data_IF_323663630994
#
_entry.id   IF_323663630994
#
_cell.length_a   1.000
_cell.length_b   1.000
_cell.length_c   1.000
_cell.angle_alpha   90.00
_cell.angle_beta   90.00
_cell.angle_gamma   90.00
#
_symmetry.space_group_name_H-M   'P 1'
#
loop_
_entity.id
_entity.type
_entity.pdbx_description
1 polymer ?
#
# COMPACT_ATOMS: atom_id res chain seq x y z
N UNK A 1 57.89 -11.16 66.88
CA UNK A 1 57.09 -11.99 66.03
C UNK A 1 56.04 -11.29 65.07
N UNK A 2 56.45 -10.63 63.98
CA UNK A 2 56.92 -11.11 62.57
C UNK A 2 55.78 -10.95 61.58
N UNK A 3 55.43 -10.07 60.97
CA UNK A 3 55.28 -9.64 60.54
C UNK A 3 55.49 -10.58 58.77
N UNK A 4 54.59 -11.19 58.13
CA UNK A 4 54.74 -11.69 56.49
C UNK A 4 53.42 -10.82 55.91
N UNK A 5 53.61 -11.03 54.60
CA UNK A 5 53.50 -10.27 53.46
C UNK A 5 52.85 -11.01 52.26
N UNK A 6 51.67 -10.86 52.17
CA UNK A 6 51.00 -11.88 50.57
C UNK A 6 51.11 -10.84 49.35
N UNK A 7 51.98 -10.80 48.88
CA UNK A 7 51.94 -10.54 47.10
C UNK A 7 52.12 -11.07 46.48
N UNK A 8 51.54 -11.72 45.42
CA UNK A 8 51.81 -12.76 43.84
C UNK A 8 50.77 -13.53 43.58
N UNK A 9 49.40 -13.12 43.20
CA UNK A 9 48.74 -13.93 42.68
C UNK A 9 48.01 -12.52 41.20
N UNK A 10 47.93 -11.65 40.92
CA UNK A 10 47.02 -10.91 40.20
C UNK A 10 47.89 -10.68 39.07
N UNK A 11 49.69 -10.66 39.15
CA UNK A 11 50.21 -10.63 37.57
C UNK A 11 50.26 -11.30 36.38
N UNK A 12 50.28 -12.95 36.92
CA UNK A 12 50.39 -14.46 36.04
C UNK A 12 48.58 -14.50 34.99
N UNK A 13 47.68 -13.55 35.49
CA UNK A 13 46.32 -14.08 34.92
C UNK A 13 46.35 -13.00 34.05
N UNK A 14 46.67 -11.92 33.76
CA UNK A 14 46.72 -10.78 33.03
C UNK A 14 47.60 -10.81 31.91
N UNK A 15 49.01 -11.83 32.24
CA UNK A 15 49.50 -12.13 30.83
C UNK A 15 49.47 -13.47 30.26
N UNK A 16 48.34 -14.38 31.00
CA UNK A 16 47.68 -15.69 29.88
C UNK A 16 46.68 -14.95 29.50
N UNK A 17 45.77 -14.21 29.75
CA UNK A 17 44.52 -13.31 29.05
C UNK A 17 45.39 -12.41 27.95
N UNK A 18 46.25 -11.93 27.67
CA UNK A 18 46.99 -10.90 26.67
C UNK A 18 47.38 -12.10 25.66
N UNK A 19 48.20 -13.04 25.94
CA UNK A 19 48.98 -14.25 25.20
C UNK A 19 47.22 -15.30 24.67
N UNK A 20 45.99 -15.07 24.80
CA UNK A 20 44.87 -15.72 24.48
C UNK A 20 44.69 -14.82 23.30
N UNK A 21 44.56 -13.52 23.73
CA UNK A 21 43.34 -12.68 23.12
C UNK A 21 44.29 -12.32 21.70
N UNK A 22 45.44 -11.82 21.92
CA UNK A 22 46.84 -12.21 21.09
C UNK A 22 46.79 -13.25 19.84
N UNK A 23 46.88 -14.51 20.39
CA UNK A 23 46.56 -15.98 19.72
C UNK A 23 45.80 -16.13 18.70
N UNK A 24 44.02 -15.34 19.45
CA UNK A 24 42.57 -15.47 18.76
C UNK A 24 42.42 -14.16 17.99
N UNK A 25 43.87 -12.93 17.86
CA UNK A 25 43.68 -12.07 17.11
C UNK A 25 44.37 -12.67 15.71
N UNK A 26 45.61 -13.33 15.73
CA UNK A 26 46.46 -14.11 14.92
C UNK A 26 45.41 -14.56 13.58
N UNK A 27 45.04 -15.72 14.86
CA UNK A 27 43.56 -16.74 13.85
C UNK A 27 42.84 -15.62 13.03
N UNK A 28 41.82 -14.88 13.55
CA UNK A 28 41.01 -14.37 12.82
C UNK A 28 41.51 -13.22 11.32
N UNK A 29 42.73 -12.82 11.82
CA UNK A 29 43.88 -12.12 10.63
C UNK A 29 44.31 -13.27 9.81
N UNK A 30 44.24 -14.89 10.23
CA UNK A 30 44.56 -15.89 9.35
C UNK A 30 43.47 -16.30 8.59
N UNK A 31 42.11 -16.16 8.97
CA UNK A 31 40.80 -16.89 8.47
C UNK A 31 40.48 -15.69 7.48
N UNK A 32 40.91 -14.31 7.92
CA UNK A 32 40.75 -12.97 7.10
C UNK A 32 41.44 -13.18 5.93
N UNK A 33 42.69 -13.85 5.98
CA UNK A 33 43.49 -13.42 4.82
C UNK A 33 43.26 -14.91 4.02
N UNK A 34 42.42 -16.16 4.29
CA UNK A 34 42.10 -16.92 3.88
C UNK A 34 40.75 -16.93 3.19
N UNK A 35 40.05 -16.11 3.74
CA UNK A 35 38.78 -15.57 2.96
C UNK A 35 38.83 -14.88 1.87
N UNK A 36 40.03 -13.99 1.51
CA UNK A 36 40.30 -12.50 0.85
C UNK A 36 40.97 -13.37 -0.22
N UNK A 37 42.02 -14.63 0.23
CA UNK A 37 42.68 -15.48 -0.69
C UNK A 37 41.95 -16.21 -1.59
N UNK A 38 41.23 -16.80 -0.86
CA UNK A 38 39.46 -18.04 -1.62
C UNK A 38 39.27 -16.84 -2.72
N UNK A 39 38.77 -15.71 -2.17
CA UNK A 39 38.12 -14.54 -2.98
C UNK A 39 38.74 -14.12 -4.39
N UNK A 40 39.66 -13.95 -3.80
CA UNK A 40 40.65 -13.87 -4.86
C UNK A 40 41.15 -15.30 -6.47
N UNK A 41 41.24 -15.79 -5.34
CA UNK A 41 41.32 -17.30 -6.41
C UNK A 41 40.17 -17.37 -7.35
N UNK A 42 38.71 -17.53 -6.54
CA UNK A 42 37.31 -17.52 -7.35
C UNK A 42 37.05 -16.09 -8.27
N UNK A 43 37.75 -15.18 -8.31
CA UNK A 43 38.13 -13.64 -8.97
C UNK A 43 38.90 -14.50 -10.39
N UNK A 44 39.78 -14.92 -9.95
CA UNK A 44 40.69 -15.51 -10.80
C UNK A 44 40.36 -16.44 -11.82
N UNK A 45 39.55 -17.12 -11.61
CA UNK A 45 39.33 -18.50 -12.33
C UNK A 45 37.80 -18.66 -13.67
N UNK A 46 37.45 -17.40 -13.68
CA UNK A 46 36.49 -16.51 -14.76
C UNK A 46 37.11 -15.74 -15.64
N UNK A 47 37.86 -15.54 -17.00
CA UNK A 47 37.47 -14.49 -17.45
C UNK A 47 37.18 -14.96 -18.96
N UNK A 48 36.06 -14.77 -18.83
CA UNK A 48 34.83 -14.17 -20.05
C UNK A 48 33.32 -14.29 -19.81
N UNK A 49 32.84 -12.69 -20.04
CA UNK A 49 31.27 -12.39 -20.28
C UNK A 49 30.92 -11.59 -18.40
N UNK A 50 31.04 -10.19 -18.84
CA UNK A 50 30.70 -9.21 -17.60
C UNK A 50 29.01 -9.00 -18.14
N UNK A 51 28.89 -9.68 -19.11
CA UNK A 51 26.90 -9.56 -19.50
C UNK A 51 26.64 -11.19 -18.22
N UNK A 52 27.51 -12.19 -18.25
CA UNK A 52 26.96 -13.20 -17.94
C UNK A 52 26.31 -13.41 -16.46
N UNK A 53 27.76 -12.21 -15.88
CA UNK A 53 28.09 -12.04 -14.46
C UNK A 53 26.70 -10.99 -13.89
N UNK A 54 26.54 -10.22 -14.64
CA UNK A 54 25.13 -9.52 -14.40
C UNK A 54 23.98 -10.17 -14.21
N UNK A 55 23.69 -11.26 -15.38
CA UNK A 55 22.77 -11.86 -15.62
C UNK A 55 22.31 -12.93 -14.59
N UNK A 56 23.91 -13.60 -13.77
CA UNK A 56 23.38 -14.85 -12.89
C UNK A 56 23.33 -13.78 -11.42
N UNK A 57 23.43 -12.55 -11.56
CA UNK A 57 23.15 -11.77 -10.57
C UNK A 57 21.70 -11.26 -10.33
N UNK A 58 21.17 -11.38 -11.37
CA UNK A 58 19.98 -11.13 -11.27
C UNK A 58 18.96 -12.16 -11.25
N UNK A 59 19.70 -13.27 -11.88
CA UNK A 59 18.82 -14.91 -11.61
C UNK A 59 18.95 -15.01 -10.41
N UNK A 60 20.05 -14.59 -9.79
CA UNK A 60 19.92 -15.25 -8.24
C UNK A 60 18.70 -14.74 -7.51
N UNK A 61 18.71 -13.73 -7.49
CA UNK A 61 17.92 -12.43 -7.42
C UNK A 61 16.24 -12.81 -7.38
N UNK A 62 15.59 -12.90 -8.72
CA UNK A 62 15.19 -13.74 -9.36
C UNK A 62 14.67 -14.90 -8.42
N UNK A 63 15.86 -16.02 -8.66
CA UNK A 63 15.32 -17.51 -7.69
C UNK A 63 15.38 -17.42 -6.20
N UNK A 64 15.81 -16.05 -5.61
CA UNK A 64 15.43 -16.05 -4.02
C UNK A 64 14.22 -15.54 -3.58
N UNK A 65 13.51 -14.44 -4.23
CA UNK A 65 12.48 -13.89 -4.18
C UNK A 65 11.36 -14.90 -5.13
N UNK A 66 11.05 -15.19 -5.82
CA UNK A 66 10.15 -15.42 -7.04
C UNK A 66 10.38 -17.05 -6.67
N UNK A 67 10.58 -17.49 -6.58
CA UNK A 67 10.90 -18.82 -5.94
C UNK A 67 10.91 -20.10 -7.35
N UNK A 68 10.77 -19.64 -8.59
CA UNK A 68 10.79 -19.95 -10.11
C UNK A 68 10.97 -21.64 -10.63
N UNK A 69 10.56 -22.53 -11.26
CA UNK A 69 11.13 -23.45 -11.41
C UNK A 69 11.87 -23.61 -12.37
N UNK A 70 12.95 -24.32 -12.24
CA UNK A 70 13.91 -23.99 -12.98
C UNK A 70 14.06 -23.90 -14.92
N UNK A 71 12.79 -24.53 -14.79
CA UNK A 71 12.44 -24.24 -16.29
C UNK A 71 11.95 -23.26 -17.01
N UNK A 72 10.93 -22.95 -16.01
CA UNK A 72 10.71 -21.32 -15.80
C UNK A 72 11.51 -19.90 -15.54
N UNK A 73 12.69 -20.16 -15.17
CA UNK A 73 13.78 -19.15 -15.11
C UNK A 73 14.62 -19.27 -16.78
N UNK A 74 14.54 -21.13 -17.10
CA UNK A 74 15.26 -20.95 -18.41
C UNK A 74 14.20 -20.41 -19.77
N UNK A 75 13.12 -20.58 -19.64
CA UNK A 75 11.94 -20.01 -20.29
C UNK A 75 12.72 -18.54 -20.02
N UNK A 76 12.38 -17.91 -19.09
CA UNK A 76 12.45 -16.35 -19.16
C UNK A 76 14.02 -15.69 -19.89
N UNK A 77 15.04 -16.40 -19.99
CA UNK A 77 16.08 -15.84 -20.43
C UNK A 77 16.16 -16.38 -22.07
N UNK A 78 15.86 -18.03 -22.09
CA UNK A 78 15.79 -18.50 -23.97
C UNK A 78 15.16 -17.20 -24.57
N UNK A 79 14.07 -16.85 -23.95
CA UNK A 79 13.01 -15.94 -24.79
C UNK A 79 13.89 -14.68 -25.47
N UNK A 80 13.38 -14.46 -26.79
CA UNK A 80 14.42 -13.42 -27.27
C UNK A 80 14.14 -11.88 -26.65
N UNK A 81 12.54 -11.75 -26.74
CA UNK A 81 11.82 -10.42 -26.01
C UNK A 81 11.99 -9.73 -24.78
N UNK A 82 12.19 -10.98 -23.94
CA UNK A 82 12.61 -10.74 -22.74
C UNK A 82 14.48 -10.56 -22.50
N UNK A 83 15.14 -11.03 -23.36
CA UNK A 83 16.60 -11.16 -23.21
C UNK A 83 16.76 -9.39 -23.74
N UNK A 84 16.14 -9.01 -24.67
CA UNK A 84 16.07 -7.63 -25.20
C UNK A 84 15.91 -6.48 -23.76
N UNK A 85 14.53 -6.58 -22.86
CA UNK A 85 14.33 -5.58 -22.07
C UNK A 85 15.79 -6.07 -21.00
N UNK A 86 16.08 -6.95 -20.71
CA UNK A 86 17.05 -7.30 -19.53
C UNK A 86 18.43 -6.53 -20.25
N UNK A 87 18.68 -6.51 -21.43
CA UNK A 87 19.98 -5.87 -22.01
C UNK A 87 19.68 -4.67 -21.95
N UNK A 88 18.47 -4.26 -21.89
CA UNK A 88 18.19 -2.63 -22.65
C UNK A 88 18.33 -2.51 -21.19
N UNK A 89 17.76 -2.69 -20.23
CA UNK A 89 17.99 -2.14 -18.64
C UNK A 89 19.59 -2.62 -18.14
N UNK A 90 20.10 -3.53 -18.24
CA UNK A 90 21.60 -3.30 -18.20
C UNK A 90 22.78 -1.99 -18.91
N UNK A 91 22.27 -2.07 -20.02
CA UNK A 91 23.19 -1.53 -21.28
C UNK A 91 23.10 0.02 -21.37
N UNK A 92 21.55 0.28 -21.14
CA UNK A 92 21.09 1.64 -21.57
C UNK A 92 20.89 2.46 -20.06
N UNK A 93 21.16 3.92 -20.10
CA UNK A 93 21.50 4.93 -19.07
C UNK A 93 20.15 5.54 -18.69
N UNK A 94 19.47 5.29 -19.88
CA UNK A 94 17.71 6.07 -19.94
C UNK A 94 16.84 5.28 -19.61
N UNK A 95 17.15 3.48 -18.96
CA UNK A 95 15.99 2.57 -18.62
C UNK A 95 16.58 2.24 -16.87
N UNK A 96 15.62 2.98 -16.48
CA UNK A 96 15.72 3.16 -14.51
C UNK A 96 15.18 1.92 -13.73
N UNK A 97 14.65 1.07 -14.74
CA UNK A 97 13.44 0.00 -13.91
C UNK A 97 13.41 -1.36 -15.00
N UNK A 98 13.60 -2.69 -14.36
CA UNK A 98 12.99 -3.93 -14.87
C UNK A 98 11.77 -4.40 -14.06
N UNK A 99 10.89 -5.22 -14.32
CA UNK A 99 9.50 -5.57 -13.84
C UNK A 99 9.92 -7.10 -14.25
N UNK A 100 9.95 -8.40 -13.63
CA UNK A 100 10.13 -9.72 -13.43
C UNK A 100 8.62 -10.31 -12.70
N UNK A 101 7.69 -11.00 -13.87
CA UNK A 101 6.32 -11.69 -12.65
C UNK A 101 5.92 -12.41 -13.54
N UNK A 102 4.91 -13.10 -12.79
CA UNK A 102 4.25 -14.61 -13.86
C UNK A 102 3.17 -13.59 -14.58
N UNK A 103 3.14 -14.77 -15.39
CA UNK A 103 2.30 -14.16 -16.46
C UNK A 103 0.84 -14.75 -16.04
N UNK A 104 0.62 -15.98 -15.05
CA UNK A 104 -0.64 -16.26 -14.27
C UNK A 104 0.25 -16.90 -12.89
N UNK A 105 -1.07 -17.06 -12.07
CA UNK A 105 -0.64 -17.15 -10.68
C UNK A 105 0.41 -18.38 -10.63
N UNK A 106 0.49 -19.35 -10.92
CA UNK A 106 1.67 -19.88 -11.30
C UNK A 106 1.89 -20.64 -12.49
N UNK A 107 2.77 -19.83 -13.29
CA UNK A 107 3.16 -20.24 -15.00
C UNK A 107 4.38 -19.48 -15.23
N UNK A 108 4.42 -19.20 -16.84
CA UNK A 108 5.84 -18.83 -17.05
C UNK A 108 6.17 -17.45 -16.42
N UNK A 109 7.18 -17.16 -16.59
CA UNK A 109 7.69 -15.83 -16.33
C UNK A 109 7.86 -14.75 -17.72
N UNK A 110 7.74 -13.56 -17.25
CA UNK A 110 7.94 -12.30 -18.21
C UNK A 110 8.70 -11.37 -17.37
N UNK A 111 9.44 -10.94 -18.47
CA UNK A 111 10.37 -9.49 -18.08
C UNK A 111 9.49 -8.41 -18.96
N UNK A 112 9.42 -6.94 -18.25
CA UNK A 112 9.05 -5.67 -19.37
C UNK A 112 10.07 -4.63 -18.29
N UNK A 113 10.20 -3.93 -19.47
CA UNK A 113 10.92 -2.06 -18.55
C UNK A 113 9.51 -1.48 -18.09
N UNK A 114 8.17 -1.16 -18.37
CA UNK A 114 6.80 -0.67 -18.02
C UNK A 114 6.28 -1.45 -17.05
N UNK A 115 5.84 -1.13 -16.12
CA UNK A 115 4.59 -1.96 -15.46
C UNK A 115 3.43 -2.58 -15.86
N UNK A 116 3.34 -3.87 -15.62
CA UNK A 116 2.21 -4.45 -16.09
C UNK A 116 0.92 -4.25 -15.87
N UNK A 117 -0.13 -3.96 -16.15
CA UNK A 117 -1.36 -3.16 -16.26
C UNK A 117 -2.12 -4.02 -15.06
N UNK A 118 -1.78 -5.23 -14.75
CA UNK A 118 -2.44 -6.34 -13.84
C UNK A 118 -1.39 -7.55 -13.34
N UNK A 119 -0.89 -7.59 -11.99
CA UNK A 119 -0.37 -8.13 -11.04
C UNK A 119 -1.59 -9.60 -10.74
N UNK A 120 -1.23 -10.93 -11.32
CA UNK A 120 -1.59 -12.08 -10.71
C UNK A 120 -1.15 -12.56 -9.43
N UNK A 121 0.01 -12.32 -9.05
CA UNK A 121 0.74 -13.01 -8.14
C UNK A 121 2.20 -11.82 -7.59
N UNK A 122 2.93 -12.30 -7.28
CA UNK A 122 4.00 -11.84 -6.78
C UNK A 122 4.89 -10.85 -8.09
N UNK A 123 5.42 -9.98 -8.00
CA UNK A 123 6.47 -9.12 -9.34
C UNK A 123 7.94 -8.92 -8.05
N UNK A 124 8.81 -8.96 -9.12
CA UNK A 124 9.99 -8.35 -8.90
C UNK A 124 10.52 -6.78 -9.63
N UNK A 125 10.99 -6.01 -8.89
CA UNK A 125 11.14 -4.43 -9.56
C UNK A 125 12.58 -4.15 -9.63
N UNK A 126 13.91 -4.30 -10.08
CA UNK A 126 14.95 -3.69 -10.41
C UNK A 126 14.94 -2.79 -10.98
N UNK A 127 15.36 -1.79 -9.80
CA UNK A 127 15.68 -0.01 -9.79
C UNK A 127 16.61 0.28 -9.77
N UNK A 128 17.76 1.36 -10.57
CA UNK A 128 18.78 1.87 -10.29
C UNK A 128 18.50 3.12 -9.08
N UNK A 129 19.47 2.97 -8.76
CA UNK A 129 19.72 4.40 -7.65
C UNK A 129 20.81 5.54 -8.27
N UNK A 130 20.52 6.61 -8.65
CA UNK A 130 21.02 7.66 -8.93
C UNK A 130 21.35 7.88 -10.45
N UNK A 131 21.87 8.92 -11.23
CA UNK A 131 22.25 9.37 -12.23
C UNK A 131 23.71 8.51 -12.72
N UNK A 132 23.50 7.26 -13.16
CA UNK A 132 24.42 6.11 -13.75
C UNK A 132 25.38 6.53 -14.10
N UNK A 133 25.81 4.72 -13.74
CA UNK A 133 27.40 4.82 -14.70
C UNK A 133 27.21 3.26 -15.39
N UNK A 134 27.24 2.92 -16.12
CA UNK A 134 27.11 1.32 -17.09
C UNK A 134 27.28 0.20 -15.75
N UNK A 135 26.37 -0.42 -15.66
CA UNK A 135 26.37 -1.37 -14.76
C UNK A 135 27.55 -2.26 -14.88
N UNK A 136 28.59 -2.51 -13.85
CA UNK A 136 29.48 -3.80 -13.78
C UNK A 136 29.32 -4.72 -12.73
N UNK A 137 29.61 -6.12 -12.75
CA UNK A 137 29.44 -6.36 -11.48
C UNK A 137 30.03 -6.72 -10.39
N UNK A 138 30.75 -5.25 -10.47
CA UNK A 138 31.18 -4.96 -9.10
C UNK A 138 30.38 -3.54 -8.35
N UNK A 139 29.67 -3.12 -9.30
CA UNK A 139 28.54 -2.03 -8.83
C UNK A 139 27.21 -2.33 -8.79
N UNK A 140 26.93 -3.27 -9.49
CA UNK A 140 25.37 -3.72 -9.45
C UNK A 140 24.54 -3.71 -7.68
N UNK A 141 25.64 -4.21 -7.40
CA UNK A 141 25.18 -4.47 -5.50
C UNK A 141 24.74 -3.68 -4.88
N UNK A 142 25.38 -2.85 -5.09
CA UNK A 142 25.21 -0.99 -4.40
C UNK A 142 24.12 -0.16 -5.39
N UNK A 143 24.08 -0.28 -6.86
CA UNK A 143 23.50 0.54 -7.30
C UNK A 143 22.22 0.27 -8.07
N UNK A 144 21.81 -0.99 -7.43
CA UNK A 144 20.65 -1.98 -8.12
C UNK A 144 19.66 -2.31 -6.82
N UNK A 145 18.66 -1.58 -6.51
CA UNK A 145 17.50 -1.82 -5.23
C UNK A 145 16.83 -3.19 -6.15
N UNK A 146 16.61 -4.35 -5.00
CA UNK A 146 15.66 -5.03 -5.74
C UNK A 146 14.20 -4.80 -4.52
N UNK A 147 13.42 -4.40 -5.33
CA UNK A 147 12.01 -4.10 -4.46
C UNK A 147 11.24 -5.00 -4.96
N UNK A 148 10.22 -5.70 -3.90
CA UNK A 148 9.26 -7.19 -3.90
C UNK A 148 7.87 -6.45 -4.13
N UNK A 149 7.15 -6.55 -4.91
CA UNK A 149 5.73 -6.24 -4.73
C UNK A 149 4.99 -7.48 -4.79
N UNK A 150 3.56 -7.21 -3.88
CA UNK A 150 2.83 -8.75 -3.89
C UNK A 150 1.61 -8.14 -5.54
N UNK A 151 0.50 -9.19 -5.25
CA UNK A 151 -0.56 -8.62 -6.27
C UNK A 151 -1.32 -7.33 -6.39
N UNK A 152 -0.94 -7.00 -5.03
CA UNK A 152 -2.11 -5.51 -4.61
C UNK A 152 -0.44 -4.28 -4.13
N UNK A 153 -0.16 -4.11 -5.39
CA UNK A 153 1.49 -2.86 -4.55
C UNK A 153 0.70 -1.78 -3.83
N UNK A 154 -0.49 -1.02 -4.10
CA UNK A 154 -1.11 0.33 -2.96
C UNK A 154 -0.64 -0.51 -1.82
N UNK A 155 -1.45 -1.80 -1.77
CA UNK A 155 -1.80 -2.35 -0.24
C UNK A 155 -0.66 -2.46 0.57
N UNK A 156 0.51 -3.53 -0.25
CA UNK A 156 2.00 -3.12 0.33
C UNK A 156 2.67 -2.48 0.87
N UNK A 157 2.77 -1.44 -0.13
CA UNK A 157 3.51 -0.19 -0.20
C UNK A 157 2.89 0.14 1.69
N UNK A 158 1.90 0.55 1.49
CA UNK A 158 1.31 1.17 3.01
C UNK A 158 1.50 -0.17 4.12
N UNK A 159 1.70 -0.93 4.02
CA UNK A 159 2.15 -2.26 4.99
C UNK A 159 3.94 -1.60 4.97
N UNK A 160 4.45 -1.99 4.22
CA UNK A 160 5.80 -1.55 4.18
C UNK A 160 6.15 -0.09 5.05
N UNK A 161 5.65 1.04 4.27
CA UNK A 161 5.86 2.50 4.99
C UNK A 161 5.12 2.61 6.62
N UNK A 162 3.50 2.00 6.65
CA UNK A 162 3.72 1.94 8.42
C UNK A 162 4.77 0.43 9.24
N UNK A 163 4.99 -0.70 8.66
CA UNK A 163 5.62 -1.37 9.76
C UNK A 163 7.08 -1.50 9.94
N UNK A 164 7.46 -1.10 8.62
CA UNK A 164 9.35 -0.77 8.63
C UNK A 164 9.66 0.67 8.39
N UNK A 165 9.14 1.30 7.49
CA UNK A 165 10.04 3.02 7.45
C UNK A 165 9.54 3.63 8.82
N UNK A 166 8.02 3.81 8.75
CA UNK A 166 7.79 4.85 9.85
C UNK A 166 8.44 4.31 11.29
N UNK A 167 8.60 3.07 12.07
CA UNK A 167 9.85 2.90 12.78
C UNK A 167 11.18 3.17 13.11
N UNK A 168 11.41 3.28 12.08
CA UNK A 168 13.00 3.22 11.40
C UNK A 168 13.07 4.54 11.69
N UNK A 169 12.29 5.65 11.45
CA UNK A 169 12.09 6.87 11.14
C UNK A 169 11.76 7.60 13.11
N UNK A 170 10.98 6.83 13.53
CA UNK A 170 10.89 7.02 14.92
C UNK A 170 12.03 6.78 15.69
N UNK A 171 12.32 5.65 15.81
CA UNK A 171 13.59 5.18 16.11
C UNK A 171 15.04 6.19 16.35
N UNK A 172 15.37 6.60 15.34
CA UNK A 172 16.43 7.19 15.02
C UNK A 172 16.37 8.56 14.79
N UNK A 173 16.92 8.67 16.35
CA UNK A 173 16.88 10.19 16.79
C UNK A 173 18.14 11.10 16.44
N UNK A 174 19.34 10.40 15.60
CA UNK A 174 20.94 10.68 14.98
C UNK A 174 20.20 11.55 13.65
N UNK A 175 18.83 11.25 12.92
CA UNK A 175 18.54 11.60 11.54
C UNK A 175 18.24 13.14 11.87
N UNK A 176 17.43 13.66 13.17
CA UNK A 176 17.56 14.86 13.29
C UNK A 176 18.51 15.69 13.64
N UNK A 177 19.81 15.09 13.85
CA UNK A 177 20.74 15.72 13.99
C UNK A 177 21.89 16.49 12.63
N UNK A 178 21.50 15.62 11.74
CA UNK A 178 21.96 15.19 10.49
C UNK A 178 21.61 16.36 9.17
N UNK A 179 20.17 16.33 9.07
CA UNK A 179 19.62 16.68 8.05
C UNK A 179 18.84 18.37 8.31
N UNK A 180 18.74 18.66 6.85
CA UNK A 180 17.91 19.96 7.47
C UNK A 180 16.47 19.87 7.50
N UNK A 181 15.97 19.07 8.28
CA UNK A 181 14.69 18.48 8.06
C UNK A 181 14.20 18.49 9.53
N UNK A 182 13.57 18.65 10.39
CA UNK A 182 13.19 18.29 11.34
C UNK A 182 12.60 17.37 10.93
N UNK A 183 12.94 15.82 11.90
CA UNK A 183 12.13 14.68 11.51
C UNK A 183 10.61 14.67 12.29
N UNK A 184 10.22 15.59 12.41
CA UNK A 184 8.55 16.42 12.87
C UNK A 184 7.56 15.72 11.50
N UNK A 185 8.81 16.79 10.58
CA UNK A 185 8.14 17.30 8.96
C UNK A 185 7.89 15.62 8.23
N UNK A 186 8.99 15.17 8.31
CA UNK A 186 9.22 13.91 7.16
C UNK A 186 7.93 12.68 8.44
N UNK A 187 7.49 12.97 9.09
CA UNK A 187 6.89 12.01 10.43
C UNK A 187 5.34 12.47 9.45
N UNK A 188 5.22 13.53 9.44
CA UNK A 188 4.41 14.39 9.56
C UNK A 188 4.01 14.49 7.88
N UNK A 189 4.68 14.28 6.72
CA UNK A 189 4.65 13.82 5.66
C UNK A 189 4.18 12.42 5.31
N UNK A 190 4.83 11.51 5.97
CA UNK A 190 4.62 10.06 6.16
C UNK A 190 3.32 9.56 6.43
N UNK A 191 2.72 10.22 7.42
CA UNK A 191 1.13 9.82 8.15
C UNK A 191 0.37 10.52 6.93
N UNK A 192 0.44 11.50 6.49
CA UNK A 192 -0.34 12.43 5.05
C UNK A 192 -0.24 11.27 4.04
N UNK A 193 1.01 10.63 3.78
CA UNK A 193 1.03 10.09 2.32
C UNK A 193 0.14 8.44 2.51
N UNK A 194 1.00 8.08 4.14
CA UNK A 194 -0.25 6.71 4.33
C UNK A 194 -1.86 6.60 4.12
N UNK A 195 -1.87 7.82 4.65
CA UNK A 195 -3.63 8.09 4.70
C UNK A 195 -4.10 8.14 3.36
N UNK A 196 -2.93 9.26 2.41
CA UNK A 196 -3.28 8.83 1.16
C UNK A 196 -3.50 7.71 0.44
N UNK A 197 -2.67 6.66 0.62
CA UNK A 197 -2.04 5.93 0.06
C UNK A 197 -3.55 4.58 0.00
N UNK A 198 -4.12 4.89 1.42
CA UNK A 198 -5.03 3.96 1.85
C UNK A 198 -6.10 4.12 1.39
N UNK A 199 -6.59 5.55 1.22
CA UNK A 199 -7.96 6.16 0.46
C UNK A 199 -7.84 6.14 -0.94
N UNK A 200 -6.65 6.00 -1.26
CA UNK A 200 -6.10 5.09 -2.53
C UNK A 200 -6.16 4.32 -3.19
N UNK A 201 -5.73 3.58 -2.48
CA UNK A 201 -6.21 1.54 -2.33
C UNK A 201 -7.53 1.20 -2.28
N UNK A 202 -8.28 2.00 -1.45
CA UNK A 202 -9.60 1.91 -1.66
C UNK A 202 -10.39 2.48 -2.49
N UNK A 203 -10.59 3.73 -3.05
CA UNK A 203 -10.75 4.06 -3.82
C UNK A 203 -10.71 3.06 -5.38
N UNK A 204 -9.51 2.70 -5.52
CA UNK A 204 -9.38 1.50 -6.63
C UNK A 204 -10.16 0.08 -7.06
N UNK A 205 -10.05 -0.37 -5.58
CA UNK A 205 -10.71 -1.42 -5.10
C UNK A 205 -12.48 -1.32 -5.61
N UNK A 206 -12.97 -0.04 -5.42
CA UNK A 206 -13.86 0.53 -5.36
C UNK A 206 -14.53 0.96 -4.09
N UNK A 207 -13.87 1.09 -2.77
CA UNK A 207 -14.16 1.19 -1.34
C UNK A 207 -14.07 2.86 -1.02
N UNK A 208 -14.79 3.41 -0.31
CA UNK A 208 -14.63 4.41 0.46
C UNK A 208 -13.79 4.09 1.36
N UNK A 209 -12.68 4.68 1.98
CA UNK A 209 -11.93 4.30 3.04
C UNK A 209 -11.17 5.81 3.73
N UNK A 210 -12.11 5.86 4.81
CA UNK A 210 -11.62 6.63 6.27
C UNK A 210 -10.36 6.71 6.32
N UNK A 211 -8.98 7.23 6.44
CA UNK A 211 -7.59 7.13 6.96
C UNK A 211 -8.56 6.99 8.13
N UNK A 212 -7.58 6.03 8.80
CA UNK A 212 -7.11 6.32 10.33
C UNK A 212 -5.69 6.95 10.71
N UNK A 213 -5.95 7.85 11.49
CA UNK A 213 -4.50 8.32 12.30
C UNK A 213 -4.06 7.10 12.91
N UNK A 214 -2.51 6.76 13.29
CA UNK A 214 -1.95 5.47 13.65
C UNK A 214 -1.59 6.47 15.21
N UNK A 215 -2.18 6.50 15.82
CA UNK A 215 -2.59 6.99 17.33
C UNK A 215 -1.60 6.48 18.33
N UNK A 216 -1.46 5.19 18.15
CA UNK A 216 -0.62 4.18 18.80
C UNK A 216 0.86 4.53 18.74
N UNK A 217 1.69 5.42 17.89
CA UNK A 217 2.93 5.87 17.93
C UNK A 217 2.93 7.64 18.38
N UNK A 218 1.69 8.12 18.16
CA UNK A 218 2.07 9.31 19.21
C UNK A 218 1.12 8.79 20.79
N UNK A 219 0.69 8.24 20.99
CA UNK A 219 0.23 7.76 22.40
C UNK A 219 1.03 7.11 23.32
N UNK A 220 2.54 6.43 22.87
CA UNK A 220 3.18 5.80 23.72
C UNK A 220 3.89 7.08 24.57
N UNK A 221 4.36 8.40 24.66
CA UNK A 221 4.18 9.16 24.89
C UNK A 221 3.09 10.26 25.64
N UNK A 222 2.68 10.32 26.72
CA UNK A 222 1.80 9.90 27.78
C UNK A 222 2.65 11.16 28.80
N UNK A 223 2.98 11.97 27.69
CA UNK A 223 3.50 13.73 28.04
C UNK A 223 2.56 14.31 27.93
N UNK A 224 2.38 14.88 28.85
CA UNK A 224 1.16 15.96 28.82
C UNK A 224 1.97 17.23 27.54
N UNK A 225 3.08 17.41 26.91
CA UNK A 225 3.59 18.67 26.31
C UNK A 225 3.17 18.13 24.94
N UNK A 226 2.98 16.79 24.45
CA UNK A 226 2.56 16.36 22.69
C UNK A 226 1.10 16.29 23.14
N UNK A 227 -0.12 16.75 23.89
CA UNK A 227 -1.32 16.32 23.75
C UNK A 227 -1.89 17.30 22.75
N UNK A 228 -1.64 18.49 22.73
CA UNK A 228 -1.70 19.27 21.34
C UNK A 228 -1.49 19.16 19.88
N UNK A 229 -0.19 18.01 19.94
CA UNK A 229 -0.05 17.77 18.84
C UNK A 229 -0.86 16.67 18.28
N UNK A 230 -0.95 15.57 19.02
CA UNK A 230 -2.46 14.76 19.11
C UNK A 230 -3.59 15.04 18.53
N UNK A 231 -3.89 16.32 18.95
CA UNK A 231 -5.07 16.87 18.55
C UNK A 231 -4.98 17.60 17.55
N UNK A 232 -4.35 18.16 17.27
CA UNK A 232 -4.05 18.63 15.90
C UNK A 232 -3.87 17.63 14.45
N UNK A 233 -3.52 16.08 15.08
CA UNK A 233 -3.27 15.14 13.49
C UNK A 233 -4.76 14.89 14.11
N UNK A 234 -5.75 14.52 15.16
CA UNK A 234 -6.98 14.51 14.75
C UNK A 234 -7.75 15.10 14.07
N UNK A 235 -7.20 16.41 14.46
CA UNK A 235 -8.33 17.63 13.82
C UNK A 235 -8.38 17.51 11.85
N UNK A 236 -7.05 17.22 11.51
CA UNK A 236 -6.37 17.07 10.24
C UNK A 236 -7.17 15.70 9.78
N UNK A 237 -6.96 14.95 10.25
CA UNK A 237 -7.94 13.86 9.92
C UNK A 237 -9.28 13.93 9.75
N UNK A 238 -10.10 14.41 10.87
CA UNK A 238 -11.55 14.54 10.91
C UNK A 238 -11.77 15.55 9.55
N UNK A 239 -11.36 16.26 9.22
CA UNK A 239 -11.34 17.77 8.51
C UNK A 239 -10.92 16.78 7.33
N UNK A 240 -10.10 15.68 6.38
CA UNK A 240 -9.99 15.12 5.58
C UNK A 240 -11.28 13.89 5.86
N UNK A 241 -11.51 13.37 6.16
CA UNK A 241 -12.69 12.34 6.02
C UNK A 241 -14.26 13.44 6.02
N UNK A 242 -14.38 14.22 6.55
CA UNK A 242 -15.37 15.52 5.94
C UNK A 242 -15.36 15.84 4.89
N UNK A 243 -14.08 16.08 4.17
CA UNK A 243 -14.10 16.50 2.69
C UNK A 243 -13.76 15.22 1.74
N UNK A 244 -13.98 14.47 2.34
CA UNK A 244 -14.14 12.85 1.55
C UNK A 244 -15.87 12.95 1.88
N UNK A 245 -16.40 12.52 2.53
CA UNK A 245 -17.72 12.45 2.96
C UNK A 245 -18.77 13.24 2.05
N UNK A 246 -18.12 14.61 2.12
CA UNK A 246 -18.81 15.62 1.24
C UNK A 246 -18.93 15.38 -0.49
N UNK A 247 -18.26 14.78 -0.91
CA UNK A 247 -17.81 14.35 -2.25
C UNK A 247 -18.87 13.18 -2.27
N UNK A 248 -19.03 12.26 -1.88
CA UNK A 248 -20.00 11.16 -1.61
C UNK A 248 -21.17 11.34 -1.78
N UNK A 249 -21.83 12.72 -0.75
CA UNK A 249 -23.09 13.09 -0.47
C UNK A 249 -22.99 14.17 -1.71
N UNK A 250 -22.26 14.93 -2.19
CA UNK A 250 -22.46 15.79 -3.81
C UNK A 250 -22.90 14.65 -5.12
N UNK A 251 -22.95 13.29 -4.79
CA UNK A 251 -23.44 12.21 -5.92
C UNK A 251 -24.88 12.93 -6.17
N UNK A 252 -24.22 13.20 -7.70
CA UNK A 252 -25.72 13.87 -8.40
C UNK A 252 -26.07 12.74 -9.83
N UNK A 253 -27.40 11.73 -9.10
CA UNK A 253 -27.89 10.41 -9.86
C UNK A 253 -28.13 11.51 -11.08
N UNK A 254 -28.26 11.98 -11.86
CA UNK A 254 -29.07 12.64 -13.01
C UNK A 254 -27.38 13.30 -13.92
N UNK A 255 -26.49 13.25 -13.15
CA UNK A 255 -24.98 13.67 -14.08
C UNK A 255 -24.63 12.23 -14.19
N UNK A 256 -24.88 10.89 -13.19
CA UNK A 256 -24.29 10.04 -13.41
C UNK A 256 -25.34 9.29 -14.53
N UNK A 257 -26.43 9.05 -14.76
CA UNK A 257 -26.95 8.83 -15.81
C UNK A 257 -27.11 9.33 -17.23
N UNK A 258 -26.66 10.54 -16.75
CA UNK A 258 -26.15 11.47 -18.47
C UNK A 258 -25.05 10.63 -19.13
N UNK A 259 -23.90 10.07 -18.08
CA UNK A 259 -22.80 9.66 -18.48
C UNK A 259 -23.04 8.06 -19.47
N UNK A 260 -24.23 7.07 -18.97
CA UNK A 260 -24.73 5.85 -19.62
C UNK A 260 -25.14 5.90 -20.96
N UNK A 261 -25.25 7.44 -21.79
CA UNK A 261 -25.92 7.37 -23.16
C UNK A 261 -27.02 7.58 -22.76
N UNK A 262 -28.42 7.22 -24.43
CA UNK A 262 -29.70 8.04 -24.18
C UNK A 262 -30.30 7.40 -23.84
N UNK A 263 -30.24 6.54 -23.33
CA UNK A 263 -31.27 4.91 -22.55
C UNK A 263 -30.62 4.51 -21.53
N UNK A 264 -29.75 4.92 -20.30
CA UNK A 264 -30.48 4.60 -19.03
C UNK A 264 -31.12 3.24 -18.63
N UNK A 265 -31.29 2.17 -18.60
CA UNK A 265 -32.41 1.30 -18.20
C UNK A 265 -32.45 1.13 -16.49
N UNK A 266 -33.89 1.10 -16.63
CA UNK A 266 -34.12 0.99 -14.95
C UNK A 266 -33.94 0.41 -14.06
N UNK A 267 -33.06 -0.95 -14.50
CA UNK A 267 -31.85 -1.63 -13.75
C UNK A 267 -30.67 -1.14 -13.36
N UNK A 268 -29.84 -0.31 -14.37
CA UNK A 268 -29.27 0.49 -14.19
C UNK A 268 -28.86 1.75 -13.49
N UNK A 269 -30.16 1.97 -13.29
CA UNK A 269 -30.68 2.89 -12.11
C UNK A 269 -30.60 2.61 -10.89
N UNK A 270 -31.06 1.13 -10.73
CA UNK A 270 -31.45 0.10 -9.90
C UNK A 270 -29.88 -0.11 -8.79
N UNK A 271 -29.12 -0.53 -10.17
CA UNK A 271 -27.63 -0.91 -9.63
C UNK A 271 -27.03 0.59 -9.14
N UNK A 272 -26.89 1.67 -9.29
CA UNK A 272 -26.27 2.16 -8.84
C UNK A 272 -27.05 3.06 -7.46
N UNK A 273 -28.40 3.40 -7.52
CA UNK A 273 -28.37 2.93 -6.35
C UNK A 273 -28.31 2.13 -5.22
N UNK A 274 -27.98 1.10 -5.29
CA UNK A 274 -27.47 0.22 -4.56
C UNK A 274 -25.90 0.11 -4.05
N UNK A 275 -25.27 0.77 -5.23
CA UNK A 275 -23.94 0.73 -4.95
C UNK A 275 -23.49 2.41 -4.30
N UNK A 276 -24.24 3.35 -4.32
CA UNK A 276 -24.26 4.22 -3.29
C UNK A 276 -25.24 4.13 -1.89
N UNK A 277 -26.05 3.16 -2.01
CA UNK A 277 -26.11 2.45 -0.41
C UNK A 277 -25.06 2.29 0.17
N UNK A 278 -24.64 1.40 -0.68
CA UNK A 278 -23.55 0.42 -0.24
C UNK A 278 -21.95 1.32 0.60
N UNK A 279 -22.07 2.48 -0.32
CA UNK A 279 -21.04 3.32 0.09
C UNK A 279 -21.33 4.15 1.67
N UNK A 280 -21.93 4.57 1.53
CA UNK A 280 -22.91 5.23 2.42
C UNK A 280 -22.94 4.50 3.84
N UNK A 281 -23.47 3.20 3.88
CA UNK A 281 -23.38 2.05 4.57
C UNK A 281 -21.83 1.74 5.12
N UNK A 282 -20.95 1.72 4.08
CA UNK A 282 -19.35 1.46 4.66
C UNK A 282 -18.75 2.89 5.20
N UNK A 283 -19.23 3.89 4.61
CA UNK A 283 -18.96 5.11 5.85
C UNK A 283 -19.49 4.82 7.14
N UNK A 284 -21.07 4.70 7.46
CA UNK A 284 -21.36 4.78 8.47
C UNK A 284 -20.52 4.06 9.35
N UNK A 285 -20.43 2.78 8.97
CA UNK A 285 -19.57 1.61 9.78
C UNK A 285 -18.34 1.82 10.22
N UNK A 286 -17.39 2.64 9.14
CA UNK A 286 -16.11 3.25 9.60
C UNK A 286 -16.38 4.26 10.44
N UNK A 287 -17.14 4.74 10.05
CA UNK A 287 -17.26 6.66 11.41
C UNK A 287 -18.02 5.76 12.61
N UNK A 288 -18.34 4.52 12.63
CA UNK A 288 -19.18 3.81 14.19
C UNK A 288 -18.10 2.99 14.98
N UNK A 289 -16.65 2.62 14.00
CA UNK A 289 -15.65 1.95 14.92
C UNK A 289 -15.18 2.40 15.92
N UNK A 290 -14.71 1.69 16.78
CA UNK A 290 -14.05 1.99 18.13
C UNK A 290 -12.79 2.96 18.04
N UNK A 291 -12.00 3.24 16.98
CA UNK A 291 -11.35 3.96 16.92
C UNK A 291 -11.89 6.04 16.70
N UNK A 292 -12.83 5.32 15.50
CA UNK A 292 -13.24 6.56 14.86
C UNK A 292 -13.92 7.14 16.06
N UNK A 293 -14.95 6.56 17.32
CA UNK A 293 -15.20 6.75 18.09
C UNK A 293 -14.13 7.58 19.34
N UNK A 294 -13.36 7.01 19.39
CA UNK A 294 -12.41 7.14 20.60
C UNK A 294 -11.56 9.18 20.17
N UNK A 295 -11.22 8.39 18.78
CA UNK A 295 -11.24 10.07 17.87
C UNK A 295 -12.24 11.20 18.52
N UNK A 296 -13.37 11.16 18.07
CA UNK A 296 -14.35 11.81 17.99
C UNK A 296 -14.46 12.14 20.34
N UNK A 297 -14.60 11.26 20.68
CA UNK A 297 -14.84 11.78 22.49
C UNK A 297 -13.32 12.56 22.45
N UNK A 298 -11.97 12.30 22.57
CA UNK A 298 -11.25 13.07 22.39
C UNK A 298 -11.04 14.35 21.77
N UNK A 299 -12.12 14.95 20.59
CA UNK A 299 -12.03 15.70 20.32
C UNK A 299 -13.02 16.87 20.97
N UNK A 300 -14.08 16.05 21.08
CA UNK A 300 -15.51 16.85 22.49
C UNK A 300 -14.58 16.89 23.65
N UNK A 301 -13.72 16.48 24.42
CA UNK A 301 -13.23 17.20 25.42
C UNK A 301 -12.59 17.80 25.55
N UNK A 302 -11.46 18.16 24.26
CA UNK A 302 -10.65 19.16 23.93
C UNK A 302 -11.37 20.25 23.46
N UNK A 303 -13.21 20.49 22.98
CA UNK A 303 -13.52 21.60 22.79
C UNK A 303 -13.18 21.49 21.67
N UNK A 304 -12.87 20.87 20.81
CA UNK A 304 -12.48 21.20 19.46
C UNK A 304 -13.78 21.78 18.20
N UNK A 305 -13.30 23.17 17.60
CA UNK A 305 -14.45 23.48 16.44
C UNK A 305 -14.67 22.88 15.56
N UNK A 306 -14.39 20.98 15.00
CA UNK A 306 -14.38 20.04 14.29
C UNK A 306 -15.63 19.35 14.97
N UNK A 307 -15.49 19.11 16.19
CA UNK A 307 -16.59 18.36 16.57
C UNK A 307 -18.09 18.30 15.66
N UNK A 308 -18.09 19.98 16.35
CA UNK A 308 -19.54 19.95 15.69
C UNK A 308 -19.72 19.86 14.29
N UNK A 309 -18.65 20.17 13.25
CA UNK A 309 -18.91 19.87 11.78
C UNK A 309 -19.20 18.26 11.48
N UNK A 310 -18.42 17.40 12.56
CA UNK A 310 -18.24 15.95 11.95
C UNK A 310 -19.48 15.49 12.75
N UNK A 311 -20.52 15.75 13.69
CA UNK A 311 -22.00 15.74 14.06
C UNK A 311 -22.34 15.87 12.89
N UNK A 312 -22.63 17.15 12.08
CA UNK A 312 -23.30 17.49 10.93
C UNK A 312 -23.09 16.55 10.09
N UNK A 313 -22.19 15.83 9.70
CA UNK A 313 -21.95 15.18 8.08
C UNK A 313 -22.56 13.67 8.48
N UNK A 314 -22.04 13.33 10.30
CA UNK A 314 -22.82 12.31 10.62
C UNK A 314 -24.41 12.38 10.13
N UNK A 315 -24.85 13.29 11.07
CA UNK A 315 -26.44 13.53 10.81
C UNK A 315 -26.85 13.83 8.74
N UNK A 316 -26.21 13.67 7.70
CA UNK A 316 -25.98 13.67 6.72
C UNK A 316 -26.13 12.79 6.14
N UNK A 317 -25.17 12.21 6.52
CA UNK A 317 -24.72 10.56 5.84
C UNK A 317 -25.86 9.76 6.31
N UNK A 318 -26.64 9.63 7.58
CA UNK A 318 -27.52 8.96 7.43
C UNK A 318 -29.15 9.39 7.39
N UNK A 319 -28.70 10.88 6.99
CA UNK A 319 -30.18 11.34 6.13
C UNK A 319 -29.88 11.01 4.86
N UNK A 320 -28.69 10.93 4.00
CA UNK A 320 -28.95 10.56 2.92
C UNK A 320 -29.18 9.03 2.61
N UNK A 321 -28.42 8.03 3.39
CA UNK A 321 -28.74 6.94 3.24
C UNK A 321 -29.97 6.25 3.26
N UNK A 322 -31.06 7.14 4.70
CA UNK A 322 -32.15 6.78 4.25
C UNK A 322 -33.28 7.22 3.19
N UNK A 323 -32.90 8.42 3.15
CA UNK A 323 -32.79 8.67 0.90
C UNK A 323 -32.94 7.61 0.02
N UNK A 324 -31.51 7.45 0.06
CA UNK A 324 -31.31 6.29 -1.11
C UNK A 324 -31.66 5.04 -0.91
N UNK A 325 -32.26 4.36 0.36
CA UNK A 325 -32.97 3.57 0.10
C UNK A 325 -34.22 3.38 0.17
N UNK A 326 -34.77 4.67 0.08
CA UNK A 326 -36.45 4.40 0.13
C UNK A 326 -36.68 5.19 -1.19
N UNK A 327 -35.84 5.73 -2.41
CA UNK A 327 -35.62 5.92 -3.70
C UNK A 327 -35.29 4.40 -4.31
N UNK A 328 -34.68 3.47 -3.46
CA UNK A 328 -34.01 2.35 -4.01
C UNK A 328 -35.20 0.96 -3.89
N UNK A 329 -36.26 1.44 -2.77
CA UNK A 329 -37.53 0.98 -2.34
C UNK A 329 -38.48 1.29 -3.56
N UNK A 330 -38.66 2.31 -3.63
CA UNK A 330 -39.93 2.81 -4.32
C UNK A 330 -39.50 2.44 -6.16
N UNK A 331 -38.18 2.54 -6.33
CA UNK A 331 -37.41 1.56 -7.85
C UNK A 331 -38.00 0.57 -7.95
N UNK A 332 -37.77 -0.26 -7.09
CA UNK A 332 -37.74 -1.57 -7.12
C UNK A 332 -39.13 -1.66 -7.11
N UNK A 333 -40.19 -0.96 -6.50
CA UNK A 333 -41.34 -1.32 -7.26
C UNK A 333 -42.03 -1.24 -8.38
N UNK A 334 -41.31 -0.34 -9.52
CA UNK A 334 -41.25 -0.34 -10.96
C UNK A 334 -40.74 -1.05 -11.88
N UNK A 335 -39.57 -1.64 -11.00
CA UNK A 335 -38.56 -2.83 -11.59
C UNK A 335 -39.85 -4.30 -11.72
N UNK A 336 -40.34 -4.31 -10.55
CA UNK A 336 -41.47 -5.42 -11.32
C UNK A 336 -42.65 -5.69 -12.24
N UNK A 337 -42.89 -4.13 -12.30
CA UNK A 337 -43.91 -4.16 -13.81
C UNK A 337 -43.15 -4.03 -14.70
N UNK A 338 -41.83 -3.64 -15.29
CA UNK A 338 -40.87 -3.38 -16.11
C UNK A 338 -40.65 -5.01 -16.44
N UNK A 339 -40.54 -5.76 -15.16
CA UNK A 339 -40.36 -7.38 -16.01
C UNK A 339 -41.41 -7.98 -16.20
N UNK A 340 -42.38 -7.65 -15.93
CA UNK A 340 -43.82 -7.99 -16.14
C UNK A 340 -43.58 -7.73 -17.76
N UNK A 341 -43.42 -6.43 -18.11
CA UNK A 341 -43.58 -5.99 -19.41
C UNK A 341 -42.68 -6.64 -20.71
N UNK A 342 -41.30 -6.77 -20.12
CA UNK A 342 -40.13 -7.31 -20.33
C UNK A 342 -40.53 -8.89 -21.18
N UNK A 343 -41.39 -9.36 -19.70
CA UNK A 343 -41.11 -11.02 -20.27
C UNK A 343 -42.43 -11.33 -21.10
N UNK A 344 -43.66 -10.16 -21.29
CA UNK A 344 -44.76 -10.62 -22.10
C UNK A 344 -44.74 -10.70 -23.75
N UNK A 345 -44.90 -11.86 -24.28
CA UNK A 345 -44.77 -11.20 -25.52
C UNK A 345 -46.09 -10.85 -26.66
N UNK A 346 -47.70 -10.97 -25.94
CA UNK A 346 -48.40 -10.61 -26.47
C UNK A 346 -48.60 -9.67 -26.34
N UNK A 347 -49.04 -8.48 -27.20
CA UNK A 347 -49.09 -6.92 -26.99
C UNK A 347 -50.25 -6.53 -26.03
N UNK A 348 -51.35 -7.35 -26.30
CA UNK A 348 -52.89 -7.27 -25.12
C UNK A 348 -52.32 -7.41 -23.69
N UNK A 349 -51.14 -8.35 -23.34
CA UNK A 349 -50.95 -8.54 -21.91
C UNK A 349 -50.32 -7.32 -21.57
N UNK A 350 -49.21 -6.94 -22.32
CA UNK A 350 -48.71 -5.58 -21.90
C UNK A 350 -49.43 -4.65 -21.73
N UNK A 351 -50.21 -4.03 -22.41
CA UNK A 351 -51.39 -2.97 -22.06
C UNK A 351 -52.27 -3.29 -21.06
N UNK A 352 -52.47 -4.52 -20.31
CA UNK A 352 -53.14 -4.99 -19.04
C UNK A 352 -51.88 -4.22 -18.33
N UNK A 353 -50.80 -4.79 -18.14
CA UNK A 353 -49.54 -4.15 -17.13
C UNK A 353 -49.77 -3.03 -17.62
N UNK A 354 -49.34 -2.07 -18.57
CA UNK A 354 -49.09 -1.12 -18.57
C UNK A 354 -49.66 0.45 -17.79
N UNK A 355 -51.03 -0.25 -17.62
CA UNK A 355 -52.02 1.01 -16.47
C UNK A 355 -51.41 0.99 -15.26
N UNK A 356 -51.86 -0.42 -14.88
CA UNK A 356 -51.11 -0.69 -13.05
C UNK A 356 -49.75 0.27 -12.99
N UNK A 357 -48.83 0.13 -14.13
CA UNK A 357 -47.67 0.85 -14.17
C UNK A 357 -47.37 2.22 -13.65
N UNK A 358 -48.31 2.85 -14.92
CA UNK A 358 -48.97 4.18 -14.53
C UNK A 358 -49.36 4.69 -13.12
N UNK A 359 -50.20 3.68 -12.45
CA UNK A 359 -50.88 4.48 -11.46
C UNK A 359 -49.59 4.14 -10.26
N UNK A 360 -49.08 3.38 -10.43
CA UNK A 360 -47.93 2.46 -9.38
C UNK A 360 -46.69 4.21 -9.27
N UNK A 361 -46.44 4.71 -10.78
CA UNK A 361 -45.83 5.30 -10.90
C UNK A 361 -46.19 6.90 -10.24
N UNK A 362 -47.34 7.13 -10.32
CA UNK A 362 -47.98 8.07 -10.15
C UNK A 362 -48.12 8.09 -8.30
N UNK A 363 -48.25 6.94 -7.58
CA UNK A 363 -48.59 6.37 -6.28
C UNK A 363 -46.78 7.17 -5.79
N UNK A 364 -45.94 6.64 -6.54
CA UNK A 364 -44.20 6.84 -6.41
C UNK A 364 -44.03 8.31 -6.27
N UNK A 365 -44.73 9.11 -7.22
CA UNK A 365 -44.48 10.70 -7.68
C UNK A 365 -45.43 11.02 -6.33
N UNK A 366 -46.37 10.70 -5.68
CA UNK A 366 -47.32 11.39 -4.28
C UNK A 366 -46.47 11.13 -3.40
N UNK A 367 -45.76 10.08 -3.13
CA UNK A 367 -44.86 9.27 -1.78
C UNK A 367 -43.39 9.73 -1.83
N UNK A 368 -42.98 9.65 -2.79
CA UNK A 368 -41.50 10.16 -2.88
C UNK A 368 -41.33 11.43 -3.02
N UNK A 369 -40.90 11.85 -1.17
CA UNK A 369 -40.51 13.12 -1.32
C UNK A 369 -39.59 14.30 -1.87
#
# INVERSE_FOLDING_TARGET
MSLKPVTRSASRDMSLRSSTKERSLVDLTRIERQICALAEAFRASDRFCSMDELIEWLQLRITSSLRPRADDIKALFSDPAYRICISEFLKNEDVHSVFVFYRRSKGALAASLTPPPALQSKCLCFAKLGTVSKLTAENIASNVITVDCTKFPLRYIGQVLHQVYLPLLCADSGISNSSAYSAEKIMDILHRFTGNLEVIAGHSEGFIVLPMPSLDILGNSAASDRWGAVIHVMETAVIGWIKQIKIVLKHDPFLELKTWGPKPGIYREKEMWEAHIHDLQSITEQLSSPKAREIFCSLEEANSTYGHSFRAVRKDVTKALAAAEENNTYLGTLVVYYDLLKSEKSNGKKQTHFLPMLHTLLLVWTHSR
#
